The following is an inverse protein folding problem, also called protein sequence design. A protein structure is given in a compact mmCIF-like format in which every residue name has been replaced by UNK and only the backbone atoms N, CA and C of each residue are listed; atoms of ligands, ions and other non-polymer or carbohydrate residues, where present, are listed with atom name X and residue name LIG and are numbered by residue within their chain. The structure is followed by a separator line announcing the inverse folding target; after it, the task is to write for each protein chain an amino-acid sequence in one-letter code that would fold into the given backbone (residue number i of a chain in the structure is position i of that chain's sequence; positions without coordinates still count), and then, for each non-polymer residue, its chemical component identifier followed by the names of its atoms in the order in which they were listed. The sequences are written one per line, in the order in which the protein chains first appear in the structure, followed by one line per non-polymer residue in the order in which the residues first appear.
data_IF_982812364035
#
_entry.id   IF_982812364035
#
_cell.length_a   1.000
_cell.length_b   1.000
_cell.length_c   1.000
_cell.angle_alpha   90.00
_cell.angle_beta   90.00
_cell.angle_gamma   90.00
#
_symmetry.space_group_name_H-M   'P 1'
#
loop_
_entity.id
_entity.type
_entity.pdbx_description
1 polymer ?
#
# COMPACT_ATOMS: atom_id res chain seq x y z
N UNK A 1 -32.91 -0.09 18.45
CA UNK A 1 -32.26 0.41 17.50
C UNK A 1 -33.18 0.46 16.10
N UNK A 2 -32.42 1.53 14.98
CA UNK A 2 -33.12 1.12 13.74
C UNK A 2 -32.65 0.13 13.00
N UNK A 3 -33.47 -1.30 12.67
CA UNK A 3 -32.62 -2.27 12.28
C UNK A 3 -32.18 -2.55 10.80
N UNK A 4 -32.78 -0.82 10.24
CA UNK A 4 -31.81 -0.90 9.06
C UNK A 4 -30.46 -0.18 8.52
N UNK A 5 -30.00 0.62 10.34
CA UNK A 5 -28.99 1.17 10.31
C UNK A 5 -27.96 -0.17 10.86
N UNK A 6 -28.19 -1.27 11.06
CA UNK A 6 -27.34 -1.93 11.55
C UNK A 6 -27.12 -2.83 10.56
N UNK A 7 -28.31 -3.03 9.81
CA UNK A 7 -28.01 -4.11 8.13
C UNK A 7 -26.77 -2.79 6.99
N UNK A 8 -26.73 -1.59 7.40
CA UNK A 8 -26.19 -0.87 6.75
C UNK A 8 -24.65 -1.24 7.16
N UNK A 9 -24.61 -0.86 8.79
CA UNK A 9 -23.36 -0.68 9.12
C UNK A 9 -22.86 -2.10 8.55
N UNK A 10 -23.41 -3.50 9.30
CA UNK A 10 -22.56 -4.68 8.64
C UNK A 10 -22.38 -4.46 6.88
N UNK A 11 -23.07 -4.45 6.31
CA UNK A 11 -22.89 -4.16 5.03
C UNK A 11 -21.85 -3.26 4.88
N UNK A 12 -21.79 -2.31 5.43
CA UNK A 12 -20.54 -1.48 4.98
C UNK A 12 -18.91 -2.42 5.60
N UNK A 13 -19.80 -2.60 6.76
CA UNK A 13 -18.25 -3.11 7.35
C UNK A 13 -17.34 -4.24 6.43
N UNK A 14 -18.20 -5.23 5.66
CA UNK A 14 -17.70 -6.23 5.08
C UNK A 14 -17.18 -5.93 3.57
N UNK A 15 -17.47 -4.66 3.29
CA UNK A 15 -16.75 -3.84 1.91
C UNK A 15 -15.66 -2.90 1.97
N UNK A 16 -15.25 -2.66 3.40
CA UNK A 16 -14.67 -1.20 3.88
C UNK A 16 -13.29 -1.48 3.28
N UNK A 17 -12.82 -3.18 3.25
CA UNK A 17 -11.42 -2.95 2.53
C UNK A 17 -11.23 -3.10 0.87
N UNK A 18 -12.66 -2.56 0.49
CA UNK A 18 -12.56 -2.03 -1.22
C UNK A 18 -13.12 -0.88 -1.81
N UNK A 19 -13.74 -0.15 -0.63
CA UNK A 19 -13.83 1.25 -1.07
C UNK A 19 -12.19 2.33 -0.51
N UNK A 20 -12.67 3.08 -1.24
CA UNK A 20 -11.55 4.45 -1.05
C UNK A 20 -11.89 5.57 -0.38
N UNK A 21 -11.22 6.53 0.30
CA UNK A 21 -11.66 7.37 1.30
C UNK A 21 -12.51 8.14 0.57
N UNK A 22 -12.82 8.65 -0.80
CA UNK A 22 -13.79 9.33 -0.82
C UNK A 22 -15.39 8.67 -0.81
N UNK A 23 -15.04 7.51 -1.25
CA UNK A 23 -16.14 6.44 -1.08
C UNK A 23 -16.80 6.77 0.42
N UNK A 24 -15.74 6.44 1.36
CA UNK A 24 -16.19 6.13 2.92
C UNK A 24 -16.60 7.80 3.07
N UNK A 25 -16.37 8.96 2.72
CA UNK A 25 -16.72 9.81 3.34
C UNK A 25 -18.13 9.97 2.45
N UNK A 26 -18.38 9.10 1.77
CA UNK A 26 -19.61 9.20 0.51
C UNK A 26 -19.32 10.76 0.06
N UNK A 27 -18.24 11.38 -0.45
CA UNK A 27 -18.43 12.61 -1.22
C UNK A 27 -17.29 11.82 -2.90
N UNK A 28 -17.41 13.29 -3.71
CA UNK A 28 -16.48 13.18 -5.46
C UNK A 28 -15.36 13.38 -4.73
N UNK A 29 -14.62 13.07 -5.54
CA UNK A 29 -12.96 12.90 -5.97
C UNK A 29 -12.45 14.41 -6.02
N UNK A 30 -12.92 14.79 -6.73
CA UNK A 30 -13.23 16.98 -6.44
C UNK A 30 -13.97 17.04 -5.23
N UNK A 31 -14.10 17.04 -4.56
CA UNK A 31 -14.39 17.43 -3.02
C UNK A 31 -13.58 18.87 -2.19
N UNK A 32 -14.52 19.83 -2.22
CA UNK A 32 -13.63 20.50 -1.54
C UNK A 32 -13.04 20.44 -0.34
N UNK A 33 -12.25 21.55 0.24
CA UNK A 33 -11.61 21.10 1.81
C UNK A 33 -12.63 21.04 2.62
N UNK A 34 -13.97 22.19 2.42
CA UNK A 34 -14.94 22.36 3.11
C UNK A 34 -15.68 21.83 2.93
N UNK A 35 -16.27 20.33 2.15
CA UNK A 35 -16.97 19.46 1.67
C UNK A 35 -16.61 18.22 2.13
N UNK A 36 -15.08 17.82 2.16
CA UNK A 36 -14.13 16.73 3.13
C UNK A 36 -14.34 17.06 4.32
N UNK A 37 -14.41 17.82 4.97
CA UNK A 37 -14.72 18.75 6.57
C UNK A 37 -15.99 18.50 7.20
N UNK A 38 -16.88 18.50 6.46
CA UNK A 38 -18.65 18.46 6.57
C UNK A 38 -18.92 16.63 6.31
N UNK A 39 -18.56 16.38 5.63
CA UNK A 39 -18.66 15.11 5.54
C UNK A 39 -18.25 14.12 6.56
N UNK A 40 -17.04 14.17 7.11
CA UNK A 40 -16.37 13.88 8.08
C UNK A 40 -17.23 13.61 9.58
N UNK A 41 -17.40 15.25 9.76
CA UNK A 41 -18.29 15.32 10.63
C UNK A 41 -19.51 14.59 10.87
N UNK A 42 -20.01 14.53 9.32
CA UNK A 42 -21.66 13.85 9.17
C UNK A 42 -21.34 12.26 9.65
N UNK A 43 -20.02 11.33 8.98
CA UNK A 43 -19.88 10.20 9.52
C UNK A 43 -19.29 9.62 10.57
N UNK A 44 -18.79 10.39 10.80
CA UNK A 44 -18.05 10.29 12.52
C UNK A 44 -19.60 10.65 13.42
N UNK A 45 -20.73 11.22 13.29
CA UNK A 45 -21.97 11.52 14.07
C UNK A 45 -22.60 10.33 14.12
N UNK A 46 -22.53 9.70 12.72
CA UNK A 46 -23.57 8.53 12.56
C UNK A 46 -22.78 7.31 12.91
N UNK A 47 -21.33 6.93 12.70
CA UNK A 47 -20.61 5.79 13.19
C UNK A 47 -20.07 6.13 14.52
N UNK A 48 -20.25 7.36 15.26
CA UNK A 48 -19.54 7.37 16.81
C UNK A 48 -20.35 5.98 17.92
N UNK A 49 -18.61 5.22 18.30
CA UNK A 49 -18.73 4.39 18.76
C UNK A 49 -19.61 4.48 20.44
N UNK A 50 -19.87 5.23 20.71
CA UNK A 50 -20.26 6.09 21.71
C UNK A 50 -21.74 6.03 22.04
N UNK A 51 -22.12 6.04 20.40
CA UNK A 51 -23.71 5.63 19.95
C UNK A 51 -24.16 4.49 20.54
N UNK A 52 -23.48 3.43 20.52
CA UNK A 52 -23.42 2.07 20.11
C UNK A 52 -22.98 1.41 21.69
N UNK A 53 -22.75 1.99 22.98
CA UNK A 53 -21.91 1.53 24.04
C UNK A 53 -22.79 0.64 24.51
N UNK A 54 -24.52 1.20 24.91
CA UNK A 54 -25.20 0.79 25.15
C UNK A 54 -25.68 -0.74 24.60
N UNK A 55 -25.70 -0.75 23.31
CA UNK A 55 -26.13 -1.64 22.29
C UNK A 55 -25.53 -3.39 23.39
N UNK A 56 -26.22 -4.29 23.06
CA UNK A 56 -25.80 -5.76 23.37
C UNK A 56 -25.33 -6.68 22.12
N UNK A 57 -25.61 -6.04 21.22
CA UNK A 57 -25.06 -6.49 19.89
C UNK A 57 -23.66 -6.22 19.72
N UNK A 58 -22.70 -7.37 20.17
CA UNK A 58 -20.66 -7.15 19.94
C UNK A 58 -20.69 -6.99 18.84
N UNK A 59 -21.57 -7.57 17.82
CA UNK A 59 -21.33 -7.16 16.14
C UNK A 59 -21.23 -6.24 15.68
N UNK A 60 -22.41 -5.20 15.90
CA UNK A 60 -22.69 -4.30 15.64
C UNK A 60 -21.41 -3.31 16.14
N UNK A 61 -21.34 -3.51 17.58
CA UNK A 61 -20.40 -2.46 17.79
C UNK A 61 -18.80 -2.69 17.56
N UNK A 62 -18.14 -4.03 17.06
CA UNK A 62 -17.30 -4.33 16.09
C UNK A 62 -17.31 -3.48 14.51
N UNK A 63 -18.48 -3.78 13.76
CA UNK A 63 -18.34 -3.26 12.76
C UNK A 63 -18.53 -1.62 12.51
N UNK A 64 -18.90 -0.85 13.96
CA UNK A 64 -19.21 0.96 13.55
C UNK A 64 -17.99 0.76 14.26
N UNK A 65 -16.86 0.22 15.40
CA UNK A 65 -15.43 0.52 15.67
C UNK A 65 -14.91 0.22 14.00
N UNK A 66 -14.73 -0.77 13.52
CA UNK A 66 -14.02 -0.64 12.22
C UNK A 66 -14.30 0.39 11.24
N UNK A 67 -15.65 0.65 10.62
CA UNK A 67 -16.34 2.43 9.90
C UNK A 67 -15.34 3.75 10.30
N UNK A 68 -15.60 3.45 11.99
CA UNK A 68 -15.36 4.83 12.55
C UNK A 68 -13.94 5.22 12.05
N UNK A 69 -13.02 4.23 12.32
CA UNK A 69 -11.32 4.09 12.24
C UNK A 69 -11.10 4.48 10.65
N UNK A 70 -11.94 3.78 9.93
CA UNK A 70 -11.76 4.10 8.58
C UNK A 70 -12.21 5.57 7.88
N UNK A 71 -13.48 5.79 9.07
CA UNK A 71 -13.42 7.36 8.53
C UNK A 71 -12.48 8.78 9.19
N UNK A 72 -11.69 8.26 10.42
CA UNK A 72 -11.13 9.23 10.85
C UNK A 72 -9.50 8.69 10.03
N UNK A 73 -9.32 7.94 9.35
CA UNK A 73 -8.56 7.47 8.38
C UNK A 73 -8.28 8.39 6.87
N UNK A 74 -9.26 8.57 6.26
CA UNK A 74 -9.85 9.24 5.38
C UNK A 74 -9.81 10.62 5.19
N UNK A 75 -10.43 10.96 6.98
CA UNK A 75 -10.43 12.16 6.87
C UNK A 75 -8.79 12.63 7.05
N UNK A 76 -7.79 12.13 7.88
CA UNK A 76 -6.48 12.65 8.19
C UNK A 76 -5.61 13.04 6.80
N UNK A 77 -5.95 11.60 5.73
CA UNK A 77 -5.12 11.22 4.70
C UNK A 77 -6.35 12.57 4.11
N UNK A 78 -7.62 13.40 3.71
CA UNK A 78 -7.78 14.16 2.53
C UNK A 78 -7.75 15.55 2.62
N UNK A 79 -7.82 15.83 4.02
CA UNK A 79 -7.64 17.45 4.86
C UNK A 79 -6.22 17.66 4.03
N UNK A 80 -5.17 16.75 3.92
CA UNK A 80 -4.28 17.71 3.28
C UNK A 80 -4.12 17.50 2.08
N UNK A 81 -3.57 18.82 1.62
CA UNK A 81 -3.70 18.96 0.50
C UNK A 81 -2.53 17.57 -0.27
N UNK A 82 -1.36 17.80 0.13
CA UNK A 82 -0.46 16.67 -0.65
C UNK A 82 -0.88 15.42 -0.31
N UNK A 83 -1.10 15.01 0.96
CA UNK A 83 -1.62 13.54 0.87
C UNK A 83 -2.40 12.97 0.06
N UNK A 84 -3.78 13.93 0.16
CA UNK A 84 -4.71 14.25 -0.81
C UNK A 84 -4.67 14.20 -2.36
N UNK A 85 -3.66 14.69 -3.21
CA UNK A 85 -3.09 14.90 -4.34
C UNK A 85 -2.70 13.20 -4.70
N UNK A 86 -1.39 12.78 -3.56
CA UNK A 86 -1.30 11.87 -3.89
C UNK A 86 -2.18 10.57 -3.76
N UNK A 87 -3.08 10.60 -2.55
CA UNK A 87 -3.81 9.28 -2.72
C UNK A 87 -4.68 8.96 -3.73
N UNK A 88 -5.43 10.51 -4.68
CA UNK A 88 -5.92 10.49 -5.59
C UNK A 88 -5.34 9.79 -6.67
N UNK A 89 -4.39 10.10 -6.72
CA UNK A 89 -3.33 9.26 -8.04
C UNK A 89 -3.30 7.73 -8.04
N UNK A 90 -2.86 7.42 -6.58
CA UNK A 90 -3.10 6.39 -6.34
C UNK A 90 -4.26 5.40 -6.59
N UNK A 91 -5.14 5.86 -6.34
CA UNK A 91 -6.15 5.04 -6.26
C UNK A 91 -7.41 5.05 -7.49
N UNK A 92 -6.84 6.05 -8.69
CA UNK A 92 -6.68 6.11 -10.18
C UNK A 92 -5.93 5.01 -10.94
N UNK A 93 -4.91 4.93 -10.44
CA UNK A 93 -3.65 4.24 -11.01
C UNK A 93 -4.29 2.33 -11.16
N UNK A 94 -3.13 1.46 -11.65
CA UNK A 94 -3.99 0.31 -11.95
C UNK A 94 -3.68 -0.57 -11.08
N UNK A 95 -2.76 0.36 -9.58
CA UNK A 95 -2.30 -0.91 -8.95
C UNK A 95 -3.68 -0.28 -7.36
N UNK A 96 -4.75 0.19 -7.58
CA UNK A 96 -6.03 0.97 -6.79
C UNK A 96 -5.94 -0.02 -5.80
N UNK A 97 -6.38 -1.24 -6.13
CA UNK A 97 -6.40 -2.16 -4.95
C UNK A 97 -5.84 -2.73 -4.08
N UNK A 98 -4.06 -2.40 -4.18
CA UNK A 98 -3.25 -2.16 -2.79
C UNK A 98 -3.03 -0.97 -2.30
N UNK A 99 -3.89 0.06 -2.80
CA UNK A 99 -3.01 1.40 -2.40
C UNK A 99 -4.80 2.19 -1.67
N UNK A 100 -5.82 1.46 -1.51
CA UNK A 100 -7.22 2.23 -1.43
C UNK A 100 -7.20 2.26 0.05
N UNK A 101 -5.87 1.55 1.28
CA UNK A 101 -6.19 2.24 2.46
C UNK A 101 -4.30 3.19 2.39
N UNK A 102 -4.75 4.46 2.87
CA UNK A 102 -2.99 5.18 3.59
C UNK A 102 -3.03 5.20 4.93
N UNK A 103 -2.37 4.46 5.39
CA UNK A 103 -1.49 4.61 6.65
C UNK A 103 -0.29 4.46 6.70
N UNK A 104 0.56 5.28 8.07
CA UNK A 104 2.13 5.47 7.33
C UNK A 104 2.54 4.08 7.60
N UNK A 105 1.95 2.65 8.12
CA UNK A 105 2.17 1.23 7.94
C UNK A 105 2.72 1.29 6.48
N UNK A 106 1.26 1.27 5.94
CA UNK A 106 1.58 0.93 4.23
C UNK A 106 2.57 1.59 3.78
N UNK A 107 2.72 3.36 3.86
CA UNK A 107 3.62 4.05 3.28
C UNK A 107 5.52 3.41 3.89
N UNK A 108 5.39 3.03 4.67
CA UNK A 108 6.75 2.32 5.33
C UNK A 108 6.76 0.78 4.74
N UNK A 109 5.94 0.11 4.60
CA UNK A 109 5.84 -1.23 3.70
C UNK A 109 5.94 -0.88 2.04
N UNK A 110 4.98 0.23 1.36
CA UNK A 110 5.97 0.64 0.04
C UNK A 110 7.14 1.12 0.10
N UNK A 111 7.77 1.76 1.57
CA UNK A 111 9.27 2.24 1.26
C UNK A 111 10.11 1.20 1.57
N UNK A 112 9.31 -0.09 2.07
CA UNK A 112 10.81 -1.05 2.40
C UNK A 112 10.51 -1.84 0.70
N UNK A 113 9.04 -2.13 -0.02
CA UNK A 113 9.04 -3.01 -0.82
C UNK A 113 9.95 -2.27 -1.74
N UNK A 114 10.36 -1.03 -1.43
CA UNK A 114 11.01 -0.07 -3.07
C UNK A 114 12.25 -0.14 -2.47
N UNK A 115 12.43 -0.16 -1.47
CA UNK A 115 13.67 -0.35 -0.38
C UNK A 115 14.69 -2.05 -0.63
N UNK A 116 14.12 -2.95 -1.15
CA UNK A 116 14.55 -4.01 -1.49
C UNK A 116 14.04 -4.36 -2.66
N UNK A 117 13.42 -3.50 -3.67
CA UNK A 117 14.18 -3.75 -5.07
C UNK A 117 15.19 -3.23 -5.61
N UNK A 118 15.40 -1.75 -4.82
CA UNK A 118 16.27 -0.75 -5.40
C UNK A 118 17.56 -0.50 -4.58
N UNK A 119 17.34 -0.71 -3.40
CA UNK A 119 18.50 -1.23 -2.59
C UNK A 119 18.78 -0.01 -1.84
N UNK A 120 19.10 0.32 -0.88
CA UNK A 120 18.86 0.89 0.46
C UNK A 120 20.43 1.92 0.30
N UNK A 121 21.38 1.28 -0.51
CA UNK A 121 22.38 1.79 -0.05
C UNK A 121 22.85 2.35 -1.57
N UNK A 122 23.51 3.60 -1.92
CA UNK A 122 24.02 3.76 -3.71
C UNK A 122 24.94 3.35 -4.13
N UNK A 123 25.62 2.38 -3.36
CA UNK A 123 26.43 1.55 -4.12
C UNK A 123 25.97 0.17 -4.47
N UNK A 124 25.05 0.01 -3.34
CA UNK A 124 24.51 -1.23 -3.59
C UNK A 124 23.33 -1.35 -5.40
N UNK A 125 22.82 -0.22 -4.98
CA UNK A 125 22.02 0.36 -6.16
C UNK A 125 22.84 0.13 -7.36
N UNK A 126 23.63 1.22 -7.67
CA UNK A 126 24.78 1.04 -8.87
C UNK A 126 25.21 -0.59 -9.36
N UNK A 127 25.69 -1.17 -8.65
CA UNK A 127 25.96 -2.36 -8.73
C UNK A 127 24.91 -3.26 -9.05
N UNK A 128 23.28 -3.19 -8.36
CA UNK A 128 22.14 -4.16 -8.53
C UNK A 128 21.93 -3.60 -9.97
N UNK A 129 22.21 -2.43 -10.61
CA UNK A 129 21.13 -1.46 -11.89
C UNK A 129 22.62 -1.95 -13.04
N UNK A 130 23.76 -1.88 -12.98
CA UNK A 130 24.65 -2.81 -13.69
C UNK A 130 24.48 -4.34 -14.04
N UNK A 131 24.18 -4.72 -12.43
CA UNK A 131 23.67 -6.31 -13.27
C UNK A 131 22.69 -6.37 -13.90
N UNK A 132 21.01 -5.95 -13.54
CA UNK A 132 20.33 -5.77 -14.08
C UNK A 132 20.50 -5.18 -15.86
N UNK A 133 21.28 -4.45 -16.30
CA UNK A 133 21.70 -4.43 -17.85
C UNK A 133 22.46 -4.96 -18.24
N UNK A 134 23.38 -5.70 -17.49
CA UNK A 134 24.08 -7.48 -17.76
C UNK A 134 23.05 -8.22 -18.58
N UNK A 135 22.13 -8.12 -17.68
CA UNK A 135 21.20 -9.67 -17.74
C UNK A 135 20.52 -9.55 -18.97
N UNK A 136 19.93 -8.21 -19.02
CA UNK A 136 19.19 -7.60 -20.65
C UNK A 136 19.93 -7.79 -21.61
N UNK A 137 21.39 -7.80 -21.35
CA UNK A 137 22.48 -7.65 -22.84
C UNK A 137 22.64 -9.03 -22.56
N UNK A 138 21.89 -10.46 -21.68
CA UNK A 138 21.91 -11.29 -21.78
C UNK A 138 24.05 -11.95 -21.62
N UNK A 139 24.60 -10.97 -20.78
CA UNK A 139 26.02 -11.17 -19.71
C UNK A 139 26.03 -11.60 -18.63
N UNK A 140 25.28 -12.78 -18.57
CA UNK A 140 24.82 -13.42 -17.69
C UNK A 140 26.26 -13.31 -16.09
N UNK A 141 27.54 -14.25 -16.82
CA UNK A 141 28.22 -14.09 -16.19
C UNK A 141 28.80 -12.39 -15.32
N UNK A 142 28.69 -11.46 -15.99
CA UNK A 142 29.15 -10.04 -15.65
C UNK A 142 27.86 -9.80 -14.58
N UNK A 143 26.66 -10.32 -14.81
CA UNK A 143 25.62 -10.09 -14.15
C UNK A 143 25.21 -10.16 -12.80
N UNK A 144 26.27 -11.02 -12.99
CA UNK A 144 26.01 -12.36 -11.52
C UNK A 144 27.41 -11.73 -10.70
N UNK A 145 27.84 -11.83 -11.07
CA UNK A 145 29.12 -10.73 -10.43
C UNK A 145 29.26 -9.02 -10.03
N UNK A 146 27.69 -8.79 -10.48
CA UNK A 146 27.17 -7.19 -10.30
C UNK A 146 26.25 -7.43 -9.14
N UNK A 147 25.09 -8.24 -9.27
CA UNK A 147 24.41 -8.79 -7.94
C UNK A 147 24.96 -9.48 -7.23
N UNK A 148 26.15 -10.13 -7.20
CA UNK A 148 27.20 -10.40 -5.85
C UNK A 148 27.90 -9.18 -5.30
N UNK A 149 28.03 -8.34 -6.12
CA UNK A 149 29.06 -6.91 -5.29
C UNK A 149 27.83 -6.11 -4.83
N UNK A 150 26.66 -6.36 -5.28
CA UNK A 150 25.84 -5.55 -4.77
C UNK A 150 25.19 -6.14 -3.31
N UNK A 151 25.44 -7.23 -3.22
CA UNK A 151 25.09 -8.06 -1.67
C UNK A 151 26.20 -7.73 -1.04
N UNK A 152 27.38 -7.37 -1.28
CA UNK A 152 28.51 -7.30 -0.02
C UNK A 152 27.91 -5.65 0.55
N UNK A 153 27.24 -4.68 -0.03
CA UNK A 153 26.83 -3.38 0.06
C UNK A 153 25.49 -3.83 1.11
N UNK A 154 24.42 -4.41 0.45
CA UNK A 154 23.04 -4.74 1.31
C UNK A 154 23.06 -6.64 1.37
N UNK A 155 23.75 -7.45 2.05
CA UNK A 155 23.68 -9.32 2.14
C UNK A 155 22.16 -9.73 2.43
N UNK A 156 21.32 -8.81 3.48
CA UNK A 156 20.18 -9.03 3.65
C UNK A 156 19.26 -8.83 2.32
N UNK A 157 19.52 -8.16 1.34
CA UNK A 157 18.27 -7.77 0.44
C UNK A 157 18.03 -9.20 -0.46
N UNK A 158 16.61 -9.52 -0.15
CA UNK A 158 16.13 -10.84 -0.66
C UNK A 158 16.39 -10.73 -2.49
N UNK A 159 15.91 -9.54 -2.81
CA UNK A 159 15.68 -9.09 -4.23
C UNK A 159 17.10 -9.48 -5.35
N UNK A 160 17.57 -9.22 -4.18
CA UNK A 160 19.73 -8.94 -4.87
C UNK A 160 20.04 -10.64 -4.48
N UNK A 161 19.61 -11.50 -4.01
CA UNK A 161 19.97 -12.95 -3.64
C UNK A 161 19.30 -13.73 -4.90
N UNK A 162 18.07 -13.67 -5.29
CA UNK A 162 16.72 -13.77 -6.29
C UNK A 162 17.55 -13.82 -7.66
N UNK A 163 17.96 -12.21 -7.93
CA UNK A 163 18.86 -11.95 -9.11
C UNK A 163 19.92 -12.87 -9.05
N UNK A 164 20.92 -12.81 -8.38
CA UNK A 164 22.41 -13.39 -8.40
C UNK A 164 22.12 -14.49 -8.41
N UNK A 165 21.27 -15.31 -8.21
CA UNK A 165 20.81 -16.88 -8.14
C UNK A 165 20.43 -17.26 -9.67
N UNK A 166 19.37 -15.89 -9.89
CA UNK A 166 19.20 -16.40 -11.73
C UNK A 166 20.07 -15.89 -12.13
N UNK A 167 20.98 -14.83 -12.43
CA UNK A 167 21.59 -15.25 -13.69
C UNK A 167 22.96 -15.85 -13.22
N UNK A 168 23.78 -16.95 -12.15
CA UNK A 168 23.99 -18.03 -11.95
C UNK A 168 23.59 -19.19 -12.38
N UNK A 169 22.48 -19.34 -12.59
CA UNK A 169 21.61 -20.43 -13.20
C UNK A 169 21.85 -20.26 -14.67
N UNK A 170 21.88 -19.18 -15.51
CA UNK A 170 21.70 -18.40 -16.84
C UNK A 170 23.13 -18.65 -17.01
N UNK A 171 24.01 -18.28 -16.13
CA UNK A 171 25.35 -18.95 -16.70
C UNK A 171 25.83 -20.33 -16.72
N UNK A 172 25.62 -21.03 -15.93
CA UNK A 172 25.39 -22.65 -15.92
C UNK A 172 24.72 -22.76 -17.22
N UNK A 173 23.81 -22.27 -17.49
CA UNK A 173 23.02 -23.19 -19.43
C UNK A 173 23.67 -22.55 -20.25
N UNK A 174 24.20 -21.79 -19.86
CA UNK A 174 24.70 -20.86 -21.17
C UNK A 174 26.30 -21.63 -21.38
N UNK A 175 27.20 -21.81 -20.51
CA UNK A 175 28.19 -22.73 -20.67
C UNK A 175 27.94 -24.39 -21.48
N UNK A 176 26.94 -24.95 -20.92
CA UNK A 176 26.41 -26.35 -20.82
C UNK A 176 26.05 -26.28 -22.51
N UNK A 177 25.51 -25.25 -23.34
CA UNK A 177 25.23 -24.58 -24.53
C UNK A 177 26.32 -24.65 -25.67
N UNK A 178 27.55 -23.81 -25.31
CA UNK A 178 28.85 -23.52 -25.96
C UNK A 178 29.57 -24.78 -26.18
#
# INVERSE_FOLDING_TARGET
MDDTFEIEAHALAQVLDELDYFQILKIGQGAAPAEIKAAYYRESRAYHPDRFFRTESADLQEAVGRIYKRINEAYVCLRDDARRSKYLVDVSGPDRQRKLRFVEASEQELKKDKEQEIGTTPQGRKFFMAGLSDMAAQRFAAAERNFKMALTYEPANANYKAKAAEAGKLVKSDASVR
#
